data_IF_143564344874
#
_entry.id   IF_143564344874
#
_cell.length_a   1.000
_cell.length_b   1.000
_cell.length_c   1.000
_cell.angle_alpha   90.00
_cell.angle_beta   90.00
_cell.angle_gamma   90.00
#
_symmetry.space_group_name_H-M   'P 1'
#
loop_
_entity.id
_entity.type
_entity.pdbx_description
1 polymer ?
#
# COMPACT_ATOMS: atom_id res chain seq x y z
N UNK A 1 20.64 17.06 -22.78
CA UNK A 1 20.04 15.73 -22.08
C UNK A 1 19.92 16.02 -21.18
N UNK A 2 18.95 15.96 -20.12
CA UNK A 2 18.20 16.09 -19.06
C UNK A 2 18.50 14.43 -18.30
N UNK A 3 19.16 14.42 -17.62
CA UNK A 3 18.78 13.19 -16.97
C UNK A 3 17.93 12.75 -16.01
N UNK A 4 16.70 12.31 -16.72
CA UNK A 4 15.45 11.87 -15.65
C UNK A 4 16.14 11.59 -14.14
N UNK A 5 16.05 12.07 -13.46
CA UNK A 5 16.57 11.70 -11.89
C UNK A 5 15.28 10.79 -11.64
N UNK A 6 15.46 10.12 -10.51
CA UNK A 6 14.34 9.30 -9.67
C UNK A 6 12.83 9.85 -9.39
N UNK A 7 13.91 11.59 -8.94
CA UNK A 7 12.53 12.79 -8.22
C UNK A 7 11.89 13.31 -9.36
N UNK A 8 12.00 13.47 -10.48
CA UNK A 8 11.32 13.65 -11.96
C UNK A 8 10.19 12.49 -12.14
N UNK A 9 10.17 11.10 -12.18
CA UNK A 9 9.62 9.99 -12.42
C UNK A 9 8.69 10.23 -10.96
N UNK A 10 9.05 10.40 -9.17
CA UNK A 10 8.62 10.59 -8.33
C UNK A 10 7.41 11.39 -8.53
N UNK A 11 7.57 12.53 -9.46
CA UNK A 11 6.94 13.93 -8.87
C UNK A 11 5.80 13.71 -10.48
N UNK A 12 6.39 12.59 -11.46
CA UNK A 12 5.19 12.89 -12.56
C UNK A 12 4.52 11.52 -12.13
N UNK A 13 4.53 10.88 -11.37
CA UNK A 13 3.75 9.80 -10.60
C UNK A 13 2.47 10.35 -9.61
N UNK A 14 3.55 11.51 -8.87
CA UNK A 14 2.02 12.17 -7.89
C UNK A 14 1.19 12.83 -8.72
N UNK A 15 1.48 13.47 -9.97
CA UNK A 15 1.26 14.63 -10.27
C UNK A 15 -0.39 13.41 -11.14
N UNK A 16 0.22 12.54 -11.96
CA UNK A 16 -0.65 11.38 -12.67
C UNK A 16 -1.90 10.76 -11.33
N UNK A 17 -1.30 10.38 -10.16
CA UNK A 17 -2.10 9.92 -9.36
C UNK A 17 -3.30 10.94 -8.84
N UNK A 18 -2.98 12.15 -8.67
CA UNK A 18 -3.66 13.21 -8.84
C UNK A 18 -4.96 13.32 -9.26
N UNK A 19 -4.24 13.03 -10.65
CA UNK A 19 -6.06 13.70 -11.55
C UNK A 19 -6.37 12.34 -12.01
N UNK A 20 -6.43 11.48 -11.36
CA UNK A 20 -6.82 9.71 -11.48
C UNK A 20 -5.93 8.65 -12.61
N UNK A 21 -4.93 9.33 -12.90
CA UNK A 21 -4.42 8.41 -14.22
C UNK A 21 -3.55 7.09 -13.83
N UNK A 22 -3.94 6.30 -13.02
CA UNK A 22 -3.59 5.43 -12.33
C UNK A 22 -2.49 4.68 -12.40
N UNK A 23 -2.72 3.79 -14.08
CA UNK A 23 -1.65 3.48 -14.64
C UNK A 23 -0.31 3.94 -15.04
N UNK A 24 -0.30 5.22 -15.34
CA UNK A 24 0.43 6.40 -15.53
C UNK A 24 1.09 6.53 -14.60
N UNK A 25 0.87 7.04 -13.12
CA UNK A 25 0.76 6.67 -12.22
C UNK A 25 2.23 5.94 -11.23
N UNK A 26 1.61 4.29 -11.47
CA UNK A 26 2.47 3.40 -11.26
C UNK A 26 3.44 3.30 -12.29
N UNK A 27 3.53 3.16 -13.76
CA UNK A 27 4.54 3.54 -14.57
C UNK A 27 5.56 4.58 -14.53
N UNK A 28 4.93 5.56 -13.68
CA UNK A 28 6.37 6.64 -13.12
C UNK A 28 7.31 6.20 -11.93
N UNK A 29 5.84 5.42 -10.54
CA UNK A 29 6.67 5.50 -9.69
C UNK A 29 7.87 4.19 -10.27
N UNK A 30 6.99 2.98 -10.67
CA UNK A 30 8.18 2.00 -11.25
C UNK A 30 9.48 2.44 -11.80
N UNK A 31 9.70 3.76 -13.07
CA UNK A 31 10.69 4.16 -13.12
C UNK A 31 11.00 4.98 -12.14
N UNK A 32 10.75 5.48 -11.13
CA UNK A 32 11.40 6.27 -10.32
C UNK A 32 12.24 5.06 -9.21
N UNK A 33 11.49 3.92 -9.09
CA UNK A 33 12.14 2.43 -8.14
C UNK A 33 13.35 1.92 -8.66
N UNK A 34 12.95 2.16 -10.39
CA UNK A 34 14.19 1.42 -11.15
C UNK A 34 15.32 1.91 -10.69
N UNK A 35 15.20 3.65 -10.64
CA UNK A 35 16.63 4.35 -10.45
C UNK A 35 17.29 4.26 -8.99
N UNK A 36 16.05 4.53 -8.15
CA UNK A 36 16.70 4.35 -6.67
C UNK A 36 15.12 3.73 -5.65
N UNK A 37 15.94 2.07 -5.95
CA UNK A 37 14.83 1.02 -5.00
C UNK A 37 14.55 1.84 -3.57
N UNK A 38 15.76 2.03 -2.72
CA UNK A 38 15.41 2.74 -1.64
C UNK A 38 14.71 4.23 -1.42
N UNK A 39 13.60 4.21 -2.57
CA UNK A 39 12.77 5.35 -2.55
C UNK A 39 11.66 5.25 -1.59
N UNK A 40 11.81 5.40 -0.28
CA UNK A 40 10.93 5.34 0.65
C UNK A 40 9.21 5.70 0.22
N UNK A 41 9.20 7.06 -0.18
CA UNK A 41 7.35 7.48 -0.76
C UNK A 41 7.23 7.31 -1.55
N UNK A 42 8.18 6.97 -2.63
CA UNK A 42 7.88 6.11 -3.65
C UNK A 42 7.02 4.88 -3.92
N UNK A 43 7.61 4.00 -3.20
CA UNK A 43 6.80 2.61 -2.53
C UNK A 43 5.44 2.85 -1.84
N UNK A 44 5.71 3.96 -1.29
CA UNK A 44 4.46 4.00 -0.10
C UNK A 44 3.17 4.84 -1.27
N UNK A 45 3.53 5.64 -2.24
CA UNK A 45 2.55 6.37 -2.42
C UNK A 45 2.16 5.15 -4.43
N UNK A 46 2.94 4.29 -4.43
CA UNK A 46 2.80 3.54 -5.51
C UNK A 46 2.06 2.16 -4.93
N UNK A 47 1.78 2.09 -3.40
CA UNK A 47 0.88 1.42 -2.78
C UNK A 47 -0.32 2.33 -2.83
N UNK A 48 -0.39 2.95 -1.93
CA UNK A 48 -1.64 3.88 -2.10
C UNK A 48 -2.70 3.77 -3.54
N UNK A 49 -1.62 4.05 -4.54
CA UNK A 49 -2.51 3.41 -5.81
C UNK A 49 -2.93 2.32 -5.96
N UNK A 50 -1.47 1.72 -6.28
CA UNK A 50 -2.59 0.02 -6.02
C UNK A 50 -3.84 -0.19 -5.28
N UNK A 51 -4.01 0.13 -3.88
CA UNK A 51 -5.13 -0.40 -3.08
C UNK A 51 -6.46 0.58 -3.67
N UNK A 52 -6.30 1.20 -4.41
CA UNK A 52 -6.93 2.99 -4.68
C UNK A 52 -7.99 1.82 -6.23
N UNK A 53 -6.83 0.78 -6.87
CA UNK A 53 -6.99 -0.18 -7.86
C UNK A 53 -8.03 -1.56 -7.37
N UNK A 54 -7.76 -1.40 -5.68
CA UNK A 54 -8.91 -3.00 -5.13
C UNK A 54 -7.18 -3.99 -5.22
N UNK A 55 -5.92 -3.67 -6.05
CA UNK A 55 -5.15 -4.57 -6.54
C UNK A 55 -4.57 -4.49 -4.55
N UNK A 56 -4.67 -5.07 -3.85
CA UNK A 56 -4.41 -5.20 -2.44
C UNK A 56 -3.17 -6.07 -2.01
N UNK A 57 -3.05 -6.81 -2.67
CA UNK A 57 -2.15 -7.55 -2.23
C UNK A 57 -0.82 -7.17 -3.15
N UNK A 58 -0.45 -6.66 -3.77
CA UNK A 58 0.49 -5.57 -4.00
C UNK A 58 0.81 -4.39 -3.52
N UNK A 59 -0.51 -3.90 -3.22
CA UNK A 59 -0.25 -2.60 -2.29
C UNK A 59 0.31 -3.02 -1.09
N UNK A 60 0.06 -3.89 -0.06
CA UNK A 60 0.64 -4.88 0.82
C UNK A 60 2.34 -5.03 0.34
N UNK A 61 2.63 -5.37 -0.40
CA UNK A 61 3.89 -5.72 -0.53
C UNK A 61 5.03 -4.30 -0.49
N UNK A 62 4.33 -3.42 -1.37
CA UNK A 62 4.93 -1.95 -1.33
C UNK A 62 5.00 -1.07 0.40
N UNK A 63 3.79 -1.35 0.67
CA UNK A 63 3.95 -0.68 2.28
C UNK A 63 5.43 -1.42 2.90
N UNK A 64 4.94 -2.86 2.92
CA UNK A 64 6.16 -3.96 3.38
C UNK A 64 7.20 -3.61 2.84
N UNK A 65 7.44 -2.83 1.77
CA UNK A 65 9.02 -2.30 1.26
C UNK A 65 9.44 -1.21 2.17
N UNK A 66 8.54 -0.34 1.58
CA UNK A 66 8.60 1.15 2.57
C UNK A 66 8.72 0.78 3.95
N UNK A 67 8.19 -0.02 4.82
CA UNK A 67 8.68 -0.41 6.37
C UNK A 67 9.80 -1.02 6.37
N UNK A 68 10.53 -2.29 5.49
CA UNK A 68 11.40 -2.23 5.41
C UNK A 68 13.04 -1.53 5.43
N UNK A 69 12.78 -0.51 4.57
CA UNK A 69 13.81 0.71 3.99
C UNK A 69 13.42 1.62 5.42
N UNK A 70 12.66 2.00 5.59
CA UNK A 70 12.00 2.63 7.16
C UNK A 70 10.95 2.67 8.09
N UNK A 71 11.57 1.43 9.29
CA UNK A 71 10.29 0.93 9.67
C UNK A 71 9.83 2.29 10.76
N UNK A 72 10.25 3.78 10.79
CA UNK A 72 9.75 4.51 11.13
C UNK A 72 8.95 5.53 10.38
N UNK A 73 8.24 4.77 9.49
CA UNK A 73 8.08 5.71 8.60
C UNK A 73 6.17 5.47 8.52
N UNK A 74 5.96 6.10 9.87
CA UNK A 74 4.56 5.63 10.38
C UNK A 74 3.56 5.66 9.35
N UNK A 75 3.07 6.72 7.89
CA UNK A 75 2.47 7.07 7.43
C UNK A 75 2.32 5.23 6.40
N UNK A 76 3.83 4.12 6.40
CA UNK A 76 3.25 3.00 5.60
C UNK A 76 2.84 2.35 6.62
N UNK A 77 2.75 2.03 7.95
CA UNK A 77 2.34 1.35 8.62
C UNK A 77 0.76 2.03 8.68
N UNK A 78 0.22 2.97 8.69
CA UNK A 78 -1.17 3.44 8.40
C UNK A 78 -1.84 3.03 7.36
N UNK A 79 -1.28 3.25 6.12
CA UNK A 79 -1.43 2.80 5.37
C UNK A 79 -1.73 1.07 4.58
N UNK A 80 -0.91 0.83 5.11
CA UNK A 80 -0.51 -1.22 5.36
C UNK A 80 -2.08 -1.30 5.89
N UNK A 81 -2.15 -0.58 7.28
CA UNK A 81 -3.12 -1.33 8.16
C UNK A 81 -4.60 -1.09 7.00
N UNK A 82 -4.86 0.13 6.70
CA UNK A 82 -6.08 0.57 5.46
C UNK A 82 -6.52 -0.20 4.47
N UNK A 83 -5.25 -1.07 3.73
CA UNK A 83 -5.28 -1.78 2.73
C UNK A 83 -5.27 -3.04 3.71
N UNK A 84 -4.94 -3.67 4.44
CA UNK A 84 -5.29 -5.27 5.00
C UNK A 84 -6.87 -5.07 5.45
N UNK A 85 -7.21 -3.96 5.96
CA UNK A 85 -8.84 -3.34 6.09
C UNK A 85 -9.73 -3.70 4.85
N UNK A 86 -9.39 -2.88 3.86
CA UNK A 86 -10.02 -2.72 2.61
C UNK A 86 -9.92 -4.63 1.87
N UNK A 87 -8.63 -5.23 2.31
CA UNK A 87 -9.01 -7.04 1.65
C UNK A 87 -9.56 -7.71 2.37
N UNK A 88 -9.45 -7.45 4.00
CA UNK A 88 -10.21 -8.60 4.82
C UNK A 88 -11.70 -8.56 4.35
N UNK A 89 -12.52 -6.87 4.26
CA UNK A 89 -13.73 -6.63 3.71
C UNK A 89 -14.02 -7.07 2.57
N UNK A 90 -13.32 -7.08 1.35
CA UNK A 90 -13.70 -6.82 0.10
C UNK A 90 -13.52 -9.12 -0.04
N UNK A 91 -12.53 -9.81 1.08
CA UNK A 91 -13.02 -11.04 0.85
C UNK A 91 -13.75 -11.50 1.39
N UNK A 92 -14.71 -10.79 2.48
CA UNK A 92 -16.04 -10.84 2.88
C UNK A 92 -17.05 -10.94 2.12
N UNK A 93 -17.01 -9.58 1.47
CA UNK A 93 -18.76 -9.51 -0.24
C UNK A 93 -18.19 -10.23 -0.58
N UNK A 94 -16.80 -10.93 -1.44
CA UNK A 94 -16.72 -11.78 -2.38
C UNK A 94 -17.10 -13.20 -1.81
N UNK A 95 -17.39 -13.37 -0.13
CA UNK A 95 -17.55 -15.20 0.41
C UNK A 95 -19.12 -14.95 0.58
N UNK A 96 -19.66 -13.96 0.34
CA UNK A 96 -21.06 -13.81 0.42
C UNK A 96 -21.49 -15.16 -1.39
N UNK A 97 -20.55 -14.90 -2.51
CA UNK A 97 -21.15 -15.09 -3.36
C UNK A 97 -20.72 -16.66 -3.69
N UNK A 98 -19.34 -17.20 -3.22
CA UNK A 98 -18.79 -18.48 -3.40
C UNK A 98 -18.77 -19.17 -1.90
N UNK A 99 -20.24 -19.53 -1.70
CA UNK A 99 -20.40 -20.82 -0.51
C UNK A 99 -19.03 -22.19 -0.30
N UNK A 100 -18.09 -22.56 -1.58
CA UNK A 100 -17.61 -23.80 -0.98
C UNK A 100 -16.47 -22.83 -0.39
N UNK A 101 -16.22 -21.89 -1.17
CA UNK A 101 -14.52 -20.72 -0.44
C UNK A 101 -14.64 -20.30 0.59
N UNK A 102 -15.87 -19.69 1.13
CA UNK A 102 -16.74 -18.95 2.22
C UNK A 102 -16.03 -19.17 3.24
N UNK A 103 -15.78 -20.63 4.54
CA UNK A 103 -14.69 -20.53 5.18
C UNK A 103 -13.48 -20.46 5.31
N UNK A 104 -12.68 -20.35 3.90
CA UNK A 104 -10.88 -20.02 4.00
C UNK A 104 -11.22 -18.66 3.77
N UNK A 105 -12.15 -17.94 2.73
CA UNK A 105 -12.24 -16.57 2.68
C UNK A 105 -12.23 -15.76 3.95
N UNK A 106 -12.80 -16.27 4.64
CA UNK A 106 -13.74 -15.53 6.10
C UNK A 106 -12.35 -15.78 7.34
N UNK A 107 -11.55 -16.91 6.72
CA UNK A 107 -10.69 -17.33 7.98
C UNK A 107 -9.52 -16.47 7.59
N UNK A 108 -9.10 -16.23 6.17
CA UNK A 108 -8.21 -15.23 5.88
C UNK A 108 -8.34 -13.49 6.19
N UNK A 109 -9.73 -13.48 6.02
CA UNK A 109 -10.07 -11.97 6.38
C UNK A 109 -9.78 -11.87 7.52
N UNK A 110 -10.34 -12.43 8.68
CA UNK A 110 -10.21 -12.43 10.39
C UNK A 110 -8.48 -12.23 10.30
N UNK A 111 -7.49 -12.69 9.66
CA UNK A 111 -6.22 -12.54 10.13
C UNK A 111 -6.06 -11.46 9.40
N UNK A 112 -6.33 -10.88 8.22
CA UNK A 112 -6.04 -9.58 7.71
C UNK A 112 -6.14 -8.60 8.94
N UNK A 113 -7.81 -8.70 9.05
CA UNK A 113 -8.06 -7.12 10.43
C UNK A 113 -7.07 -7.97 11.45
N UNK A 114 -7.09 -8.29 12.01
CA UNK A 114 -5.77 -8.73 12.99
C UNK A 114 -4.30 -8.01 13.11
N UNK A 115 -4.19 -8.49 11.91
CA UNK A 115 -2.49 -7.90 11.39
C UNK A 115 -2.90 -6.34 10.78
N UNK A 116 -3.95 -5.57 10.58
CA UNK A 116 -4.77 -4.59 10.80
C UNK A 116 -4.12 -3.29 11.71
N UNK A 117 -4.95 -4.22 12.91
CA UNK A 117 -5.08 -3.65 13.79
C UNK A 117 -3.54 -3.36 14.70
N UNK A 118 -2.48 -4.83 14.17
CA UNK A 118 -1.00 -3.96 15.06
C UNK A 118 -0.23 -3.24 14.34
N UNK A 119 -0.83 -3.28 12.73
CA UNK A 119 0.05 -1.85 11.93
C UNK A 119 -0.41 -0.70 12.47
N UNK A 120 -1.85 -0.94 12.84
CA UNK A 120 -2.12 0.55 12.86
C UNK A 120 -1.70 0.81 14.42
N UNK A 121 -1.70 0.22 15.13
CA UNK A 121 -1.03 0.64 16.67
C UNK A 121 0.55 0.83 16.58
N UNK A 122 1.32 0.10 15.65
CA UNK A 122 2.75 0.51 15.42
C UNK A 122 2.66 2.20 14.58
N UNK A 123 1.69 2.07 13.57
CA UNK A 123 1.26 3.59 13.48
C UNK A 123 1.30 4.54 14.36
N UNK A 124 0.05 4.44 15.16
CA UNK A 124 0.04 5.43 16.75
C UNK A 124 1.40 5.37 17.65
N UNK A 125 1.86 4.41 17.92
CA UNK A 125 3.59 4.68 18.77
C UNK A 125 4.33 5.51 17.72
N UNK A 126 4.50 5.17 16.66
CA UNK A 126 5.58 6.08 15.73
C UNK A 126 4.92 7.46 15.53
N UNK A 127 3.57 7.61 15.36
CA UNK A 127 3.12 9.18 15.42
C UNK A 127 3.25 9.82 17.02
N UNK A 128 3.28 8.89 17.83
CA UNK A 128 2.99 9.85 19.08
C UNK A 128 1.79 9.38 20.08
N UNK A 129 0.94 9.19 18.94
CA UNK A 129 -0.28 9.01 19.52
C UNK A 129 -0.46 7.77 20.58
N UNK A 130 0.29 7.01 20.54
CA UNK A 130 -0.35 5.71 21.59
C UNK A 130 1.72 5.80 22.21
N UNK A 131 1.76 5.57 23.66
CA UNK A 131 3.05 5.51 24.35
C UNK A 131 3.04 3.95 24.51
#
# INVERSE_FOLDING_TARGET
>A
MGTQDHNTWYSSGNENAKQGNYDDALLAYDKALEIDPRHVSAWNNKGIVLSRLKRYEEAISCYDMAIELDSTYANAWYNKANALRNFAQFLVDTAADDRANAPKTITRSIALFDSADKCYDQGDILSGKRK
#
